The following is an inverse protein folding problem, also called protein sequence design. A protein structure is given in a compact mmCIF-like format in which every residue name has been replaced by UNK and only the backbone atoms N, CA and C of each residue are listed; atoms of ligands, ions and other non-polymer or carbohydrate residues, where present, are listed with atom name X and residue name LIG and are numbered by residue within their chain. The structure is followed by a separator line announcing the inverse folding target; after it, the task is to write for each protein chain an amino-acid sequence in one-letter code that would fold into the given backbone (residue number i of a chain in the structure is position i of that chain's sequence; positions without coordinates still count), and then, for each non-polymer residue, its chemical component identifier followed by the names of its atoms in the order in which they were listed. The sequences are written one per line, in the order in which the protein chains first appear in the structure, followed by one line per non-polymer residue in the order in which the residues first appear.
data_IF_178407192734
#
_entry.id   IF_178407192734
#
_cell.length_a   1.000
_cell.length_b   1.000
_cell.length_c   1.000
_cell.angle_alpha   90.00
_cell.angle_beta   90.00
_cell.angle_gamma   90.00
#
_symmetry.space_group_name_H-M   'P 1'
#
loop_
_entity.id
_entity.type
_entity.pdbx_description
1 polymer ?
#
# COMPACT_ATOMS: atom_id res chain seq x y z
N UNK A 1 8.08 16.20 0.00
CA UNK A 1 8.51 15.31 -0.56
C UNK A 1 9.18 14.08 0.60
N UNK A 2 8.30 12.85 0.72
CA UNK A 2 9.15 11.86 1.54
C UNK A 2 10.08 11.09 0.54
N UNK A 3 11.09 11.03 1.58
CA UNK A 3 12.69 11.03 1.06
C UNK A 3 12.06 9.39 0.56
N UNK A 4 12.62 8.53 -0.24
CA UNK A 4 12.29 7.41 -0.38
C UNK A 4 13.39 6.49 0.41
N UNK A 5 13.15 6.08 1.94
CA UNK A 5 14.44 5.27 2.74
C UNK A 5 15.38 4.53 1.98
N UNK A 6 16.63 4.27 1.72
CA UNK A 6 17.43 3.39 1.09
C UNK A 6 17.46 2.41 1.47
N UNK A 7 17.73 1.41 0.85
CA UNK A 7 17.25 -0.10 1.00
C UNK A 7 18.41 -0.71 1.78
N UNK A 8 19.32 0.38 2.26
CA UNK A 8 20.71 0.11 2.97
C UNK A 8 19.23 0.54 4.86
N UNK A 9 18.60 1.49 4.99
CA UNK A 9 18.20 1.92 5.90
C UNK A 9 16.79 1.23 6.52
N UNK A 10 16.44 0.89 5.44
CA UNK A 10 15.36 -0.87 5.57
C UNK A 10 16.10 -2.33 6.36
N UNK A 11 17.25 -1.82 5.27
CA UNK A 11 17.93 -3.20 5.86
C UNK A 11 18.32 -2.93 7.21
N UNK A 12 18.02 -1.76 8.52
CA UNK A 12 19.41 -1.55 9.01
C UNK A 12 18.03 -1.35 10.40
N UNK A 13 17.02 -1.21 9.76
CA UNK A 13 15.53 -1.08 10.57
C UNK A 13 15.41 -2.80 10.51
N UNK A 14 15.34 -4.04 9.53
CA UNK A 14 15.01 -4.78 9.18
C UNK A 14 15.73 -5.84 10.75
N UNK A 15 17.14 -5.62 10.48
CA UNK A 15 17.88 -6.26 11.65
C UNK A 15 17.71 -5.67 13.00
N UNK A 16 17.68 -4.71 13.29
CA UNK A 16 17.00 -4.13 14.44
C UNK A 16 15.86 -4.95 15.03
N UNK A 17 14.45 -4.97 14.38
CA UNK A 17 13.36 -5.38 14.66
C UNK A 17 13.44 -6.64 14.38
N UNK A 18 14.34 -7.51 13.97
CA UNK A 18 14.59 -9.04 14.41
C UNK A 18 15.23 -9.02 15.87
N UNK A 19 15.88 -8.24 16.81
CA UNK A 19 16.42 -8.40 17.42
C UNK A 19 16.08 -7.94 18.73
N UNK A 20 15.05 -7.15 18.32
CA UNK A 20 14.50 -6.69 19.74
C UNK A 20 13.16 -7.20 19.27
N UNK A 21 12.28 -8.31 18.70
CA UNK A 21 11.99 -9.61 18.63
C UNK A 21 12.17 -10.96 19.20
N UNK A 22 13.31 -11.17 19.29
CA UNK A 22 14.12 -12.09 19.91
C UNK A 22 14.66 -11.53 21.48
N UNK A 23 14.55 -10.45 21.56
CA UNK A 23 14.77 -10.11 23.05
C UNK A 23 13.67 -10.31 24.14
N UNK A 24 12.49 -10.31 22.92
CA UNK A 24 11.43 -9.58 23.90
C UNK A 24 10.58 -11.53 23.79
N UNK A 25 11.09 -12.21 22.74
CA UNK A 25 10.83 -13.89 23.00
C UNK A 25 11.66 -14.52 23.82
N UNK A 26 12.65 -14.21 24.45
CA UNK A 26 13.24 -15.15 25.03
C UNK A 26 12.95 -14.81 26.48
N UNK A 27 13.51 -16.12 27.63
CA UNK A 27 13.11 -15.35 29.27
C UNK A 27 14.45 -14.62 29.63
N UNK A 28 14.00 -13.67 30.75
CA UNK A 28 15.10 -13.03 31.12
C UNK A 28 16.48 -13.32 31.07
N UNK A 29 16.76 -15.18 31.70
CA UNK A 29 17.52 -15.68 32.57
C UNK A 29 18.70 -15.85 31.57
N UNK A 30 17.89 -16.35 30.40
CA UNK A 30 18.70 -16.46 28.35
C UNK A 30 18.91 -15.09 28.15
N UNK A 31 18.13 -14.17 28.61
CA UNK A 31 19.12 -12.41 27.69
C UNK A 31 20.06 -12.04 28.49
N UNK A 32 19.88 -12.38 29.88
CA UNK A 32 21.11 -12.19 30.90
C UNK A 32 22.63 -13.02 30.50
N UNK A 33 22.60 -14.56 30.10
CA UNK A 33 23.46 -15.36 29.73
C UNK A 33 23.97 -14.91 28.69
N UNK A 34 23.10 -14.33 27.48
CA UNK A 34 23.96 -13.51 26.26
C UNK A 34 24.81 -11.99 26.78
N UNK A 35 24.13 -11.52 28.13
CA UNK A 35 25.15 -10.53 28.80
C UNK A 35 26.34 -10.96 28.78
N UNK A 36 26.04 -11.89 29.33
CA UNK A 36 27.47 -12.71 30.45
C UNK A 36 28.25 -12.88 28.88
N UNK A 37 28.10 -13.71 27.86
CA UNK A 37 29.22 -14.26 26.77
C UNK A 37 29.46 -12.68 25.75
N UNK A 38 28.85 -11.97 26.24
CA UNK A 38 29.42 -10.73 25.35
C UNK A 38 30.42 -9.73 26.74
N UNK A 39 30.40 -10.06 27.87
CA UNK A 39 30.88 -9.62 28.42
C UNK A 39 32.56 -10.39 28.22
N UNK A 40 32.53 -11.79 28.19
CA UNK A 40 33.42 -12.58 28.47
C UNK A 40 34.37 -12.19 26.98
N UNK A 41 33.18 -12.20 25.95
CA UNK A 41 33.90 -11.71 24.44
C UNK A 41 35.01 -10.56 24.58
N UNK A 42 34.34 -9.02 25.00
CA UNK A 42 35.14 -7.82 25.25
C UNK A 42 35.96 -8.28 26.23
N UNK A 43 36.03 -8.76 27.24
CA UNK A 43 37.07 -9.08 28.24
C UNK A 43 38.46 -9.64 27.35
N UNK A 44 37.92 -10.57 26.60
CA UNK A 44 39.28 -11.59 25.74
C UNK A 44 39.77 -10.59 24.12
N UNK A 45 39.38 -9.19 24.50
CA UNK A 45 39.53 -8.58 23.32
C UNK A 45 40.89 -7.28 24.01
N UNK A 46 40.83 -7.28 25.59
CA UNK A 46 41.90 -6.53 26.06
C UNK A 46 42.39 -5.40 26.23
N UNK A 47 41.58 -4.13 25.65
CA UNK A 47 42.30 -2.97 25.43
C UNK A 47 41.01 -1.90 26.09
N UNK A 48 40.31 -2.16 25.92
CA UNK A 48 39.06 -0.70 25.40
C UNK A 48 38.60 -1.09 27.30
N UNK A 49 38.13 0.11 27.43
CA UNK A 49 37.62 0.32 28.81
C UNK A 49 36.13 0.37 28.28
N UNK A 50 35.30 -0.88 29.07
CA UNK A 50 33.93 -0.95 29.23
C UNK A 50 32.97 0.30 29.20
N UNK A 51 32.44 0.47 27.92
CA UNK A 51 31.09 0.94 27.81
C UNK A 51 29.57 0.73 27.56
N UNK A 52 28.95 0.85 28.47
CA UNK A 52 27.50 -0.13 28.20
C UNK A 52 27.40 0.33 26.86
N UNK A 53 27.57 1.04 26.13
CA UNK A 53 27.52 1.19 24.23
C UNK A 53 27.99 -0.14 23.53
N UNK A 54 29.26 -0.32 23.96
CA UNK A 54 29.94 -1.48 23.00
C UNK A 54 29.30 -3.06 23.88
N UNK A 55 28.82 -2.85 24.93
CA UNK A 55 27.92 -4.37 25.85
C UNK A 55 26.88 -4.53 24.73
N UNK A 56 25.89 -3.48 24.90
CA UNK A 56 25.07 -3.70 23.76
C UNK A 56 24.91 -3.69 22.49
N UNK A 57 26.17 -3.52 20.99
CA UNK A 57 26.35 -3.67 20.47
C UNK A 57 27.26 -5.16 20.36
N UNK A 58 27.86 -5.77 21.56
CA UNK A 58 28.05 -7.15 21.46
C UNK A 58 27.19 -7.87 21.46
N UNK A 59 26.14 -7.63 22.69
CA UNK A 59 24.79 -8.54 22.26
C UNK A 59 24.21 -8.33 21.13
N UNK A 60 24.10 -7.41 20.43
CA UNK A 60 23.41 -7.70 19.31
C UNK A 60 23.97 -8.02 18.46
N UNK A 61 24.92 -8.17 18.44
CA UNK A 61 26.05 -8.90 17.35
C UNK A 61 25.91 -10.60 17.67
N UNK A 62 26.11 -10.68 19.02
CA UNK A 62 25.38 -12.59 19.39
C UNK A 62 24.34 -12.96 18.68
N UNK A 63 23.36 -12.18 19.44
CA UNK A 63 22.00 -12.35 18.94
C UNK A 63 22.20 -12.23 17.15
N UNK A 64 22.46 -11.77 16.79
CA UNK A 64 22.49 -11.46 14.88
C UNK A 64 22.97 -12.89 14.75
N UNK A 65 23.83 -13.15 15.21
CA UNK A 65 24.96 -14.69 14.78
C UNK A 65 23.92 -15.91 15.19
N UNK A 66 22.88 -15.76 15.84
CA UNK A 66 22.53 -16.67 16.70
C UNK A 66 21.23 -16.88 15.48
N UNK A 67 20.39 -15.43 15.50
CA UNK A 67 19.16 -15.82 14.60
C UNK A 67 19.72 -15.87 12.83
N UNK A 68 21.37 -16.21 12.46
CA UNK A 68 21.60 -16.18 11.43
C UNK A 68 21.17 -14.97 9.65
N UNK A 69 21.01 -13.96 10.16
CA UNK A 69 20.78 -12.70 9.62
C UNK A 69 20.93 -12.63 8.89
N UNK A 70 20.76 -12.69 7.22
CA UNK A 70 21.85 -12.43 6.55
C UNK A 70 22.20 -11.34 5.93
N UNK A 71 23.67 -10.93 5.58
CA UNK A 71 24.26 -10.01 5.27
C UNK A 71 23.50 -8.94 4.35
N UNK A 72 23.97 -8.01 4.65
CA UNK A 72 22.90 -6.70 3.59
C UNK A 72 23.20 -7.36 1.79
N UNK A 73 23.78 -7.71 1.22
CA UNK A 73 23.54 -8.04 -0.31
C UNK A 73 22.81 -9.44 0.03
N UNK A 74 23.05 -10.01 0.60
CA UNK A 74 22.12 -11.41 0.28
C UNK A 74 20.55 -11.12 0.63
N UNK A 75 20.13 -9.98 1.52
CA UNK A 75 18.84 -9.39 2.13
C UNK A 75 18.17 -8.54 0.62
N UNK A 76 19.58 -7.68 0.68
CA UNK A 76 19.06 -7.18 -0.87
C UNK A 76 18.58 -7.88 -1.93
N UNK A 77 19.33 -8.68 -2.61
CA UNK A 77 18.99 -9.30 -3.31
C UNK A 77 17.49 -10.13 -3.21
N UNK A 78 17.06 -10.45 -2.08
CA UNK A 78 15.71 -11.24 -1.85
C UNK A 78 14.95 -10.11 -1.59
N UNK A 79 15.08 -9.01 -1.47
CA UNK A 79 14.27 -7.83 -1.11
C UNK A 79 13.84 -7.19 -2.57
N UNK A 80 14.77 -7.02 -3.72
CA UNK A 80 14.77 -6.72 -5.06
C UNK A 80 14.09 -7.17 -5.37
N UNK A 81 13.91 -9.18 -5.65
CA UNK A 81 13.31 -9.94 -6.04
C UNK A 81 11.64 -9.82 -5.60
N UNK A 82 11.34 -9.54 -4.44
CA UNK A 82 10.27 -9.77 -3.93
C UNK A 82 9.66 -8.19 -4.12
N UNK A 83 9.99 -7.12 -4.46
CA UNK A 83 9.47 -6.01 -4.94
C UNK A 83 9.14 -5.99 -6.47
N UNK A 84 9.92 -6.63 -7.15
CA UNK A 84 9.96 -7.11 -8.49
C UNK A 84 8.38 -7.96 -8.36
N UNK A 85 8.07 -9.29 -7.96
CA UNK A 85 7.25 -9.54 -7.66
C UNK A 85 6.03 -8.88 -7.11
N UNK A 86 6.26 -8.17 -6.44
CA UNK A 86 5.11 -7.39 -6.02
C UNK A 86 4.35 -6.25 -7.18
N UNK A 87 5.15 -6.46 -8.35
CA UNK A 87 4.94 -5.11 -9.36
C UNK A 87 4.03 -5.53 -10.39
N UNK A 88 4.03 -7.31 -10.55
CA UNK A 88 3.38 -8.17 -11.29
C UNK A 88 1.97 -7.97 -10.93
N UNK A 89 0.81 -8.00 -11.73
CA UNK A 89 0.03 -7.92 -11.19
C UNK A 89 -1.38 -9.15 -10.51
N UNK A 90 -0.40 -10.48 -11.27
CA UNK A 90 -0.71 -11.35 -11.15
C UNK A 90 -0.56 -11.99 -9.52
N UNK A 91 0.70 -11.48 -9.03
CA UNK A 91 0.53 -11.55 -7.59
C UNK A 91 -0.41 -10.88 -6.53
N UNK A 92 -1.13 -10.10 -6.90
CA UNK A 92 -2.32 -9.26 -6.07
C UNK A 92 -3.63 -9.96 -6.56
N UNK A 93 -3.52 -10.85 -7.55
CA UNK A 93 -4.44 -11.28 -8.42
C UNK A 93 -5.22 -10.65 -9.68
N UNK A 94 -4.74 -10.08 -9.79
CA UNK A 94 -5.24 -9.38 -11.01
C UNK A 94 -5.15 -8.97 -12.45
N UNK A 95 -5.79 -9.34 -12.76
CA UNK A 95 -5.52 -9.46 -14.52
C UNK A 95 -4.60 -8.61 -15.28
N UNK A 96 -3.47 -9.43 -15.99
CA UNK A 96 -2.50 -8.05 -16.78
C UNK A 96 -3.65 -7.14 -17.87
N UNK A 97 -4.79 -8.00 -18.50
CA UNK A 97 -5.50 -7.30 -19.43
C UNK A 97 -6.12 -6.25 -18.49
N UNK A 98 -6.14 -6.27 -16.89
CA UNK A 98 -7.60 -5.24 -16.26
C UNK A 98 -6.89 -4.16 -16.38
N UNK A 99 -7.90 -2.83 -16.68
CA UNK A 99 -8.06 -1.44 -16.84
C UNK A 99 -7.29 -0.61 -16.19
N UNK A 100 -7.11 -1.45 -14.64
CA UNK A 100 -6.39 -0.68 -13.61
C UNK A 100 -4.92 -0.82 -13.75
N UNK A 101 -4.52 -2.34 -14.27
CA UNK A 101 -3.10 -2.12 -14.38
C UNK A 101 -2.59 -1.64 -15.55
N UNK A 102 -3.52 -1.96 -17.23
CA UNK A 102 -3.32 -0.60 -18.27
C UNK A 102 -3.28 1.24 -18.06
N UNK A 103 -3.92 1.21 -17.30
CA UNK A 103 -4.50 2.67 -17.05
C UNK A 103 -3.84 3.56 -15.81
N UNK A 104 -3.28 3.03 -14.88
CA UNK A 104 -2.08 3.86 -13.88
C UNK A 104 -0.71 2.94 -13.79
N UNK A 105 -0.48 1.66 -13.99
CA UNK A 105 0.55 1.27 -13.62
C UNK A 105 2.03 1.85 -14.37
N UNK A 106 1.71 2.55 -15.40
CA UNK A 106 2.71 3.82 -15.82
C UNK A 106 3.46 5.15 -15.26
N UNK A 107 2.39 5.17 -14.30
CA UNK A 107 2.54 6.86 -13.40
C UNK A 107 3.43 6.44 -11.92
N UNK A 108 4.55 6.46 -11.55
CA UNK A 108 5.44 6.39 -10.50
C UNK A 108 5.33 7.47 -9.74
N UNK A 109 4.76 7.80 -8.77
CA UNK A 109 4.39 8.85 -7.64
C UNK A 109 2.87 9.57 -7.96
N UNK A 110 2.30 9.14 -8.71
CA UNK A 110 0.92 9.24 -8.77
C UNK A 110 0.30 9.32 -7.37
N UNK A 111 -0.22 9.95 -7.15
CA UNK A 111 -1.46 9.90 -6.43
C UNK A 111 -2.98 9.46 -6.30
N UNK A 112 -2.99 8.30 -6.17
CA UNK A 112 -4.30 7.67 -6.40
C UNK A 112 -5.20 7.30 -4.99
N UNK A 113 -6.55 7.52 -5.63
CA UNK A 113 -7.37 7.43 -4.58
C UNK A 113 -8.23 6.05 -4.80
N UNK A 114 -8.45 4.80 -3.83
CA UNK A 114 -8.83 3.55 -3.75
C UNK A 114 -9.85 3.86 -3.23
N UNK A 115 -11.59 4.07 -3.33
CA UNK A 115 -12.84 4.13 -2.54
C UNK A 115 -13.49 2.44 -2.85
N UNK A 116 -13.36 1.69 -1.08
CA UNK A 116 -14.38 0.62 -0.96
C UNK A 116 -12.98 0.06 -1.46
N UNK A 117 -12.24 -0.18 -0.38
CA UNK A 117 -11.16 -0.84 -0.27
C UNK A 117 -11.14 -2.38 0.34
N UNK A 118 -12.25 -2.99 0.45
CA UNK A 118 -12.51 -4.33 0.48
C UNK A 118 -11.88 -5.03 -0.11
N UNK A 119 -11.40 -5.06 -1.17
CA UNK A 119 -9.98 -5.40 -1.75
C UNK A 119 -8.76 -5.08 -1.75
N UNK A 120 -7.82 -5.30 -0.81
CA UNK A 120 -6.36 -4.74 -1.02
C UNK A 120 -5.82 -4.95 -1.98
N UNK A 121 -6.11 -5.75 -3.08
CA UNK A 121 -5.46 -5.98 -4.28
C UNK A 121 -5.08 -4.83 -5.03
N UNK A 122 -5.78 -4.06 -5.42
CA UNK A 122 -6.03 -3.05 -6.24
C UNK A 122 -4.93 -1.92 -5.43
N UNK A 123 -5.14 -1.32 -3.88
CA UNK A 123 -4.38 -0.86 -3.76
C UNK A 123 -2.62 -1.39 -3.37
N UNK A 124 -2.45 -2.30 -3.04
CA UNK A 124 -1.53 -2.72 -2.58
C UNK A 124 -0.65 -2.87 -4.45
N UNK A 125 -1.20 -3.43 -5.51
CA UNK A 125 -0.51 -3.14 -6.83
C UNK A 125 0.04 -1.88 -7.01
N UNK A 126 -1.10 -0.79 -6.93
CA UNK A 126 -0.74 0.27 -6.98
C UNK A 126 0.45 1.17 -6.14
N UNK A 127 0.23 0.56 -5.34
CA UNK A 127 1.52 1.21 -3.76
C UNK A 127 2.93 0.49 -4.60
N UNK A 128 3.33 -1.21 -5.00
CA UNK A 128 4.06 -1.69 -5.54
C UNK A 128 4.34 -1.43 -6.63
N UNK A 129 3.41 -0.25 -7.58
CA UNK A 129 4.31 -0.12 -8.51
C UNK A 129 4.78 1.79 -8.75
N UNK A 130 4.31 1.99 -7.41
CA UNK A 130 5.29 3.76 -6.99
C UNK A 130 4.18 4.75 -6.68
N UNK A 131 2.92 4.02 -6.56
CA UNK A 131 1.44 5.26 -6.36
C UNK A 131 1.76 5.31 -4.96
N UNK A 132 1.62 6.78 -4.45
CA UNK A 132 0.72 7.00 -3.29
C UNK A 132 -0.82 6.79 -3.13
N UNK A 133 -1.12 5.93 -2.54
CA UNK A 133 -2.48 5.22 -2.45
C UNK A 133 -2.96 6.28 -1.25
N UNK A 134 -4.30 6.38 -1.52
CA UNK A 134 -5.35 6.36 -0.21
C UNK A 134 -6.13 5.30 -0.47
N UNK A 135 -6.38 4.93 0.84
CA UNK A 135 -7.50 3.47 0.71
C UNK A 135 -8.68 4.00 1.61
N UNK A 136 -9.63 4.16 1.18
CA UNK A 136 -10.80 4.67 1.78
C UNK A 136 -11.73 3.84 1.68
N UNK A 137 -12.31 3.63 3.18
CA UNK A 137 -13.46 2.91 3.09
C UNK A 137 -14.22 3.58 4.44
N UNK A 138 -15.54 3.25 4.56
CA UNK A 138 -16.09 3.63 6.07
C UNK A 138 -16.21 2.42 7.52
N UNK A 139 -16.01 0.91 6.54
CA UNK A 139 -15.37 -0.01 7.62
C UNK A 139 -13.88 -0.19 8.09
N UNK A 140 -14.10 0.15 9.73
CA UNK A 140 -12.49 0.63 9.46
C UNK A 140 -11.63 -0.88 9.84
N UNK A 141 -12.47 -2.42 9.77
CA UNK A 141 -11.69 -3.42 9.55
C UNK A 141 -11.18 -3.18 8.28
N UNK A 142 -11.84 -3.12 7.17
CA UNK A 142 -11.58 -2.86 5.64
C UNK A 142 -10.27 -1.97 6.28
N UNK A 143 -10.12 -0.92 6.46
CA UNK A 143 -8.77 -0.06 6.27
C UNK A 143 -7.53 -0.56 7.39
N UNK A 144 -8.17 -0.87 8.10
CA UNK A 144 -7.07 -1.99 9.21
C UNK A 144 -6.47 -3.16 7.86
N UNK A 145 -7.14 -4.01 7.55
CA UNK A 145 -6.40 -4.67 7.20
C UNK A 145 -5.95 -4.47 6.01
N UNK A 146 -6.04 -2.97 5.10
CA UNK A 146 -5.09 -2.85 4.11
C UNK A 146 -3.91 -2.68 4.64
N UNK A 147 -3.96 -1.78 5.42
CA UNK A 147 -2.96 -1.34 5.96
C UNK A 147 -1.73 -2.19 6.67
N UNK A 148 -2.52 -3.12 7.04
CA UNK A 148 -1.85 -4.38 7.63
C UNK A 148 -0.97 -5.23 6.72
N UNK A 149 -1.45 -5.15 5.27
CA UNK A 149 -0.99 -5.82 4.25
C UNK A 149 -0.14 -5.36 3.54
N UNK A 150 -0.24 -3.45 3.98
CA UNK A 150 0.99 -2.62 3.36
C UNK A 150 1.90 -2.88 4.25
N UNK A 151 2.01 -3.07 5.49
CA UNK A 151 3.24 -3.03 6.43
C UNK A 151 3.64 -4.62 6.25
N UNK A 152 2.87 -5.66 5.91
CA UNK A 152 3.67 -6.90 5.85
C UNK A 152 4.52 -6.87 4.24
N UNK A 153 4.15 -6.41 3.14
CA UNK A 153 3.99 -5.62 2.71
C UNK A 153 5.81 -4.81 1.41
N UNK A 154 5.82 -4.03 3.08
CA UNK A 154 6.61 -3.09 2.92
C UNK A 154 6.10 -1.82 2.33
N UNK A 155 5.11 -1.84 2.31
CA UNK A 155 4.57 -0.72 1.23
C UNK A 155 3.85 0.24 2.31
N UNK A 156 3.90 0.37 3.58
CA UNK A 156 3.22 1.23 4.81
C UNK A 156 3.70 2.67 4.21
N UNK A 157 4.86 3.32 3.41
CA UNK A 157 4.83 4.54 3.45
C UNK A 157 4.18 5.08 2.01
N UNK A 158 3.35 4.09 1.18
CA UNK A 158 2.60 4.04 -0.04
C UNK A 158 1.07 4.40 0.23
N UNK A 159 1.18 3.77 1.11
CA UNK A 159 -0.47 3.45 1.42
C UNK A 159 -0.97 4.38 2.45
N UNK A 160 -1.76 5.37 2.55
CA UNK A 160 -2.74 5.87 3.46
C UNK A 160 -3.89 5.78 4.02
N UNK A 161 -4.40 4.72 5.20
CA UNK A 161 -5.32 4.31 5.22
C UNK A 161 -6.37 5.53 5.58
N UNK A 162 -7.81 5.91 5.04
CA UNK A 162 -8.60 6.60 5.85
C UNK A 162 -10.18 5.81 5.99
N UNK A 163 -10.34 6.16 7.66
CA UNK A 163 -11.61 5.77 7.62
C UNK A 163 -12.73 6.95 7.65
N UNK A 164 -13.50 6.67 6.33
CA UNK A 164 -14.56 7.28 5.88
C UNK A 164 -15.34 7.57 5.02
N UNK A 165 -16.76 7.37 4.40
CA UNK A 165 -17.32 7.17 3.78
C UNK A 165 -16.89 8.27 2.10
N UNK A 166 -17.17 7.46 1.01
CA UNK A 166 -16.86 8.77 0.22
C UNK A 166 -17.30 9.54 -0.13
N UNK A 167 -18.70 9.79 0.58
CA UNK A 167 -19.96 10.68 0.33
C UNK A 167 -19.16 12.11 1.64
N UNK A 168 -18.49 12.07 2.12
CA UNK A 168 -17.84 12.74 3.62
C UNK A 168 -16.76 12.77 3.60
N UNK A 169 -15.80 12.15 2.40
CA UNK A 169 -14.14 13.08 2.28
C UNK A 169 -14.09 13.52 1.04
N UNK A 170 -13.01 14.43 1.36
CA UNK A 170 -12.42 15.19 0.33
C UNK A 170 -11.29 15.07 -0.10
N UNK A 171 -10.01 15.01 -1.47
CA UNK A 171 -9.01 14.78 -1.43
C UNK A 171 -8.35 15.92 -0.62
N UNK A 172 -7.52 15.68 -0.47
CA UNK A 172 -6.22 16.85 0.36
C UNK A 172 -5.73 18.06 -0.65
N UNK A 173 -5.35 17.31 -1.92
CA UNK A 173 -4.76 18.16 -2.80
C UNK A 173 -4.62 17.54 -4.70
N UNK A 174 -4.36 18.10 -5.30
CA UNK A 174 -4.78 17.23 -7.17
C UNK A 174 -4.09 15.55 -6.86
N UNK A 175 -5.33 14.96 -7.29
CA UNK A 175 -4.74 13.40 -7.65
C UNK A 175 -4.45 13.08 -8.92
N UNK A 176 -3.87 12.07 -9.19
CA UNK A 176 -4.20 10.99 -10.52
C UNK A 176 -4.71 10.27 -11.22
N UNK A 177 -5.20 9.63 -9.68
CA UNK A 177 -6.28 8.84 -10.10
C UNK A 177 -7.36 8.25 -9.40
N UNK A 178 -8.51 7.67 -9.59
CA UNK A 178 -9.27 7.23 -8.77
C UNK A 178 -9.95 6.11 -9.40
N UNK A 179 -9.73 5.02 -8.48
CA UNK A 179 -10.44 3.59 -8.36
C UNK A 179 -11.29 3.47 -7.42
N UNK A 180 -12.47 2.99 -7.75
CA UNK A 180 -13.91 3.06 -6.43
C UNK A 180 -14.29 1.94 -7.49
N UNK A 181 -14.45 0.80 -6.08
CA UNK A 181 -15.60 -0.13 -5.90
C UNK A 181 -16.89 -0.29 -6.44
N UNK A 182 -17.79 -1.31 -6.77
CA UNK A 182 -19.24 -1.16 -7.29
C UNK A 182 -19.34 -0.94 -5.34
N UNK A 183 -19.39 -0.86 -4.73
CA UNK A 183 -19.29 -0.52 -3.00
C UNK A 183 -19.24 0.94 -2.95
N UNK A 184 -18.06 1.39 -3.22
CA UNK A 184 -17.94 2.80 -2.53
C UNK A 184 -19.01 3.85 -2.74
N UNK A 185 -19.49 3.64 -3.89
CA UNK A 185 -21.02 4.68 -4.06
C UNK A 185 -22.22 3.68 -3.95
N UNK A 186 -22.15 2.94 -3.12
CA UNK A 186 -23.30 2.02 -3.02
C UNK A 186 -24.28 3.06 -1.73
N UNK A 187 -25.34 3.05 -1.06
CA UNK A 187 -26.09 3.83 -0.32
C UNK A 187 -25.93 5.20 -0.15
N UNK A 188 -25.39 5.65 -1.22
CA UNK A 188 -25.59 7.37 -1.75
C UNK A 188 -27.11 7.33 -2.59
N UNK A 189 -27.54 8.57 -2.55
CA UNK A 189 -27.84 9.06 -3.26
C UNK A 189 -27.55 9.50 -4.79
N UNK A 190 -28.53 9.76 -6.07
CA UNK A 190 -27.84 10.51 -7.14
C UNK A 190 -27.47 11.76 -6.44
N UNK A 191 -27.96 12.21 -5.99
CA UNK A 191 -27.46 13.89 -5.96
C UNK A 191 -26.06 13.54 -5.04
N UNK A 192 -25.93 12.77 -4.02
CA UNK A 192 -24.99 12.97 -3.32
C UNK A 192 -23.55 12.13 -4.18
N UNK A 193 -23.99 11.18 -5.45
CA UNK A 193 -22.96 10.17 -6.39
C UNK A 193 -22.53 11.82 -6.99
N UNK A 194 -23.67 12.54 -7.57
CA UNK A 194 -23.46 13.61 -8.49
C UNK A 194 -22.22 14.54 -7.40
N UNK A 195 -22.52 15.15 -6.60
CA UNK A 195 -21.47 15.81 -5.93
C UNK A 195 -20.20 15.61 -5.59
N UNK A 196 -20.18 13.81 -5.20
CA UNK A 196 -18.91 13.18 -4.84
C UNK A 196 -18.02 13.28 -6.34
N UNK A 197 -18.56 12.98 -6.89
CA UNK A 197 -17.92 12.86 -8.48
C UNK A 197 -17.59 14.11 -9.13
N UNK A 198 -18.64 15.22 -8.96
CA UNK A 198 -17.72 16.46 -8.84
C UNK A 198 -16.59 16.48 -8.53
N UNK A 199 -16.56 16.40 -7.16
CA UNK A 199 -15.36 16.47 -6.34
C UNK A 199 -14.08 15.86 -6.65
N UNK A 200 -14.57 14.95 -7.05
CA UNK A 200 -13.06 14.29 -7.93
C UNK A 200 -12.31 14.42 -8.91
N UNK A 201 -13.50 14.79 -9.74
CA UNK A 201 -13.33 15.42 -11.05
C UNK A 201 -12.15 16.67 -10.98
N UNK A 202 -12.86 17.50 -9.82
CA UNK A 202 -12.49 18.65 -9.73
C UNK A 202 -10.60 18.50 -9.23
N UNK A 203 -10.64 17.46 -8.13
CA UNK A 203 -8.97 17.46 -7.54
C UNK A 203 -8.44 16.56 -8.68
N UNK A 204 -8.95 16.21 -9.87
CA UNK A 204 -8.23 14.99 -11.06
C UNK A 204 -7.06 16.36 -11.34
N UNK A 205 -6.14 15.92 -11.63
CA UNK A 205 -5.26 16.74 -12.91
C UNK A 205 -5.92 16.08 -14.45
N UNK A 206 -5.29 16.84 -15.30
CA UNK A 206 -5.13 16.78 -16.63
C UNK A 206 -4.94 15.00 -16.85
N UNK A 207 -5.34 14.56 -17.99
CA UNK A 207 -4.58 13.19 -18.09
C UNK A 207 -4.64 12.31 -16.39
N UNK A 208 -5.33 12.41 -15.66
CA UNK A 208 -5.85 11.78 -14.41
C UNK A 208 -6.82 10.79 -14.99
N UNK A 209 -6.91 9.77 -14.08
CA UNK A 209 -7.72 8.53 -14.72
C UNK A 209 -8.97 7.95 -13.43
N UNK A 210 -10.18 8.18 -13.87
CA UNK A 210 -10.99 7.17 -12.63
C UNK A 210 -11.83 5.99 -13.41
N UNK A 211 -11.29 5.28 -12.87
CA UNK A 211 -11.95 3.69 -12.71
C UNK A 211 -12.99 3.59 -11.80
N UNK A 212 -14.54 3.48 -12.20
CA UNK A 212 -15.60 3.05 -11.48
C UNK A 212 -16.38 1.51 -11.86
N UNK A 213 -16.27 0.39 -10.90
CA UNK A 213 -16.85 -0.38 -10.81
C UNK A 213 -18.19 -0.31 -10.99
N UNK A 214 -19.19 -1.20 -11.54
CA UNK A 214 -20.60 -0.83 -11.65
C UNK A 214 -21.03 -2.60 -11.15
N UNK A 215 -22.15 -2.51 -10.87
CA UNK A 215 -22.97 -3.83 -10.71
C UNK A 215 -24.20 -3.57 -11.56
N UNK A 216 -24.24 -4.52 -11.86
CA UNK A 216 -25.84 -4.31 -13.08
C UNK A 216 -26.70 -5.02 -11.82
N UNK A 217 -27.13 -5.39 -10.85
CA UNK A 217 -27.97 -5.60 -9.95
C UNK A 217 -28.88 -4.40 -8.43
N UNK A 218 -29.77 -4.01 -8.75
CA UNK A 218 -30.40 -3.39 -7.82
C UNK A 218 -31.13 -1.96 -8.69
N UNK A 219 -32.28 -1.48 -7.88
CA UNK A 219 -32.97 -0.04 -8.18
C UNK A 219 -32.21 0.80 -7.53
N UNK A 220 -31.06 1.06 -6.88
CA UNK A 220 -29.79 1.84 -6.88
C UNK A 220 -28.62 1.98 -7.44
N UNK A 221 -28.80 1.00 -8.58
CA UNK A 221 -27.45 0.78 -9.11
C UNK A 221 -27.10 2.00 -10.57
N UNK A 222 -25.85 2.32 -9.48
CA UNK A 222 -24.93 3.44 -10.16
C UNK A 222 -24.94 3.08 -11.55
N UNK A 223 -25.98 3.20 -12.61
CA UNK A 223 -25.70 2.88 -14.38
C UNK A 223 -25.03 3.93 -15.22
N UNK A 224 -24.39 3.45 -16.14
CA UNK A 224 -23.38 3.63 -17.28
C UNK A 224 -24.09 4.68 -17.98
N UNK A 225 -25.11 5.02 -18.14
CA UNK A 225 -25.80 6.12 -18.37
C UNK A 225 -25.41 7.00 -17.60
N UNK A 226 -25.95 7.22 -16.18
CA UNK A 226 -25.58 8.07 -15.23
C UNK A 226 -23.86 8.60 -15.22
N UNK A 227 -23.41 7.00 -15.21
CA UNK A 227 -21.93 7.71 -15.32
C UNK A 227 -21.45 8.91 -16.93
N UNK A 228 -21.90 8.71 -17.89
CA UNK A 228 -21.65 9.09 -19.15
C UNK A 228 -22.35 10.42 -18.72
N UNK A 229 -23.26 10.50 -18.23
CA UNK A 229 -23.81 11.84 -18.43
C UNK A 229 -23.00 12.56 -17.17
N UNK A 230 -22.05 12.00 -16.06
CA UNK A 230 -21.23 12.75 -14.98
C UNK A 230 -19.82 13.16 -15.87
N UNK A 231 -19.80 12.30 -16.79
CA UNK A 231 -18.06 12.56 -17.11
C UNK A 231 -18.18 13.24 -18.89
N UNK A 232 -19.43 13.95 -19.30
CA UNK A 232 -18.95 14.72 -20.26
C UNK A 232 -17.69 15.37 -20.32
N UNK A 233 -17.05 15.70 -21.74
CA UNK A 233 -15.94 16.16 -21.74
C UNK A 233 -14.17 15.60 -21.77
N UNK A 234 -14.96 14.09 -20.83
CA UNK A 234 -13.59 13.28 -20.49
C UNK A 234 -13.63 11.75 -21.85
N UNK A 235 -12.81 11.73 -21.83
CA UNK A 235 -12.57 10.41 -22.56
C UNK A 235 -13.01 9.41 -22.13
N UNK A 236 -14.30 8.52 -22.47
CA UNK A 236 -14.75 7.74 -22.00
C UNK A 236 -14.20 6.33 -22.65
N UNK A 237 -14.04 5.08 -21.92
CA UNK A 237 -14.31 3.48 -22.52
C UNK A 237 -15.16 2.88 -21.25
N UNK A 238 -15.69 1.66 -21.56
CA UNK A 238 -16.45 0.78 -20.81
C UNK A 238 -15.97 -0.45 -20.95
N UNK A 239 -15.04 -1.57 -20.59
CA UNK A 239 -14.71 -3.03 -20.55
C UNK A 239 -16.05 -3.40 -19.73
N UNK A 240 -16.14 -5.25 -19.98
CA UNK A 240 -16.86 -5.94 -19.32
C UNK A 240 -16.18 -6.65 -19.04
N UNK A 241 -16.72 -6.74 -17.46
CA UNK A 241 -15.80 -8.23 -16.67
C UNK A 241 -15.57 -9.31 -17.24
N UNK A 242 -15.05 -10.03 -17.98
CA UNK A 242 -14.68 -11.23 -18.10
C UNK A 242 -15.13 -12.61 -16.82
N UNK A 243 -16.19 -12.63 -16.32
CA UNK A 243 -16.84 -13.76 -15.58
C UNK A 243 -18.31 -13.75 -15.55
N UNK A 244 -18.74 -14.77 -14.53
CA UNK A 244 -20.07 -15.16 -14.84
C UNK A 244 -21.09 -13.60 -13.46
N UNK A 245 -19.84 -12.62 -13.15
CA UNK A 245 -20.68 -11.28 -12.29
C UNK A 245 -21.05 -10.34 -13.59
N UNK A 246 -22.01 -10.28 -13.70
CA UNK A 246 -22.66 -8.74 -14.55
C UNK A 246 -21.96 -7.56 -14.50
N UNK A 247 -20.66 -7.41 -14.04
CA UNK A 247 -19.94 -6.14 -13.87
C UNK A 247 -19.26 -5.42 -15.07
N UNK A 248 -19.16 -4.38 -14.97
CA UNK A 248 -18.63 -3.23 -16.03
C UNK A 248 -17.40 -2.31 -15.19
N UNK A 249 -16.05 -2.36 -15.88
CA UNK A 249 -15.59 -1.48 -15.33
C UNK A 249 -15.51 -0.09 -16.43
N UNK A 250 -16.37 0.65 -15.82
CA UNK A 250 -16.18 2.05 -16.51
C UNK A 250 -14.93 3.38 -16.37
N UNK A 251 -14.05 3.76 -17.53
CA UNK A 251 -12.93 4.09 -17.28
C UNK A 251 -13.13 5.52 -17.67
N UNK A 252 -12.86 6.70 -17.13
CA UNK A 252 -12.82 8.01 -17.97
C UNK A 252 -11.03 8.41 -17.49
N UNK A 253 -11.04 9.01 -18.69
CA UNK A 253 -9.66 10.01 -18.28
C UNK A 253 -10.05 11.32 -18.83
N UNK A 254 -9.32 12.07 -17.93
CA UNK A 254 -9.06 13.86 -18.32
C UNK A 254 -8.35 14.60 -19.56
N UNK A 255 -9.15 15.16 -20.35
CA UNK A 255 -8.61 15.88 -21.42
C UNK A 255 -7.47 16.50 -20.73
N UNK A 256 -6.68 17.16 -21.42
CA UNK A 256 -5.66 18.74 -21.28
C UNK A 256 -6.89 19.81 -21.37
N UNK A 257 -6.71 20.19 -20.55
CA UNK A 257 -7.69 21.69 -20.64
C UNK A 257 -7.28 22.70 -21.37
#
# INVERSE_FOLDING_TARGET
MLQQRSLRHEYDLYVESEIERYKDSIPRNKLLAIGDEAVASLESQAQLGFSELLLNEEVDRIIRKRLRIPAYDAWRRRRVRQLQKYRDPLHWGLSPAAPLVRAISQQSDARVVVAGAADESSALFLAANGCQVTALDGDEDVVERVMHAALAAGLAERVHGVVAGLGSWNPEGPINGVVCTAHALSGLTASERGRVINVLQSATRDGGVHLVQTIVAGTDALTLDELRSRYRGWDISVERSAGLGLGSTFLARKGPA
#
